data_IF_135768039638
#
_entry.id   IF_135768039638
#
_cell.length_a   1.000
_cell.length_b   1.000
_cell.length_c   1.000
_cell.angle_alpha   90.00
_cell.angle_beta   90.00
_cell.angle_gamma   90.00
#
_symmetry.space_group_name_H-M   'P 1'
#
loop_
_entity.id
_entity.type
_entity.pdbx_description
1 polymer ?
#
# COMPACT_ATOMS: atom_id res chain seq x y z
N UNK A 1 -17.81 8.26 -13.45
CA UNK A 1 -17.35 8.78 -11.96
C UNK A 1 -16.54 7.12 -11.15
N UNK A 2 -17.30 6.47 -10.91
CA UNK A 2 -16.86 5.17 -9.98
C UNK A 2 -15.59 4.60 -10.30
N UNK A 3 -15.63 4.44 -11.70
CA UNK A 3 -14.14 3.84 -12.76
C UNK A 3 -13.07 4.86 -11.99
N UNK A 4 -13.19 5.61 -12.44
CA UNK A 4 -12.25 7.08 -12.12
C UNK A 4 -11.30 6.98 -11.11
N UNK A 5 -12.22 6.81 -9.87
CA UNK A 5 -12.32 6.96 -8.57
C UNK A 5 -10.64 5.90 -8.25
N UNK A 6 -11.37 4.45 -8.70
CA UNK A 6 -10.71 3.12 -8.52
C UNK A 6 -9.48 3.25 -8.91
N UNK A 7 -9.14 4.07 -10.52
CA UNK A 7 -7.63 4.55 -10.98
C UNK A 7 -7.05 4.96 -10.11
N UNK A 8 -7.59 6.46 -9.66
CA UNK A 8 -7.28 7.37 -8.72
C UNK A 8 -6.42 6.91 -7.76
N UNK A 9 -7.37 6.16 -6.94
CA UNK A 9 -6.79 5.44 -5.50
C UNK A 9 -5.69 4.64 -5.98
N UNK A 10 -5.62 3.91 -6.97
CA UNK A 10 -4.37 3.13 -6.81
C UNK A 10 -3.09 4.12 -7.00
N UNK A 11 -3.06 4.85 -7.67
CA UNK A 11 -1.55 6.05 -7.78
C UNK A 11 -1.47 6.67 -6.58
N UNK A 12 -2.54 7.32 -6.22
CA UNK A 12 -3.23 8.72 -4.51
C UNK A 12 -1.56 8.89 -4.16
N UNK A 13 -1.22 7.21 -3.27
CA UNK A 13 0.12 7.48 -2.78
C UNK A 13 1.45 7.48 -3.32
N UNK A 14 1.71 7.84 -4.41
CA UNK A 14 2.73 7.91 -5.02
C UNK A 14 3.54 9.42 -4.66
N UNK A 15 2.92 10.79 -4.68
CA UNK A 15 3.54 11.62 -4.21
C UNK A 15 4.02 11.77 -2.82
N UNK A 16 3.14 11.10 -1.68
CA UNK A 16 3.85 10.49 0.13
C UNK A 16 4.74 10.07 -0.02
N UNK A 17 4.64 8.39 -0.71
CA UNK A 17 5.90 7.79 -0.72
C UNK A 17 7.35 8.31 -1.57
N UNK A 18 7.04 9.23 -2.64
CA UNK A 18 7.90 9.58 -3.04
C UNK A 18 9.03 10.81 -2.24
N UNK A 19 8.00 11.87 -1.24
CA UNK A 19 8.37 13.07 -0.20
C UNK A 19 9.21 11.63 1.02
N UNK A 20 9.18 10.63 1.13
CA UNK A 20 9.49 10.18 2.00
C UNK A 20 10.91 9.33 1.67
N UNK A 21 10.89 8.99 0.62
CA UNK A 21 12.07 8.38 -0.39
C UNK A 21 12.85 9.63 -0.53
N UNK A 22 12.67 10.82 -0.28
CA UNK A 22 13.56 11.63 -0.60
C UNK A 22 13.75 12.68 0.31
N UNK A 23 13.15 12.74 1.48
CA UNK A 23 13.84 13.36 2.80
C UNK A 23 14.84 12.00 3.42
N UNK A 24 14.69 11.02 3.54
CA UNK A 24 15.55 9.96 3.81
C UNK A 24 15.42 9.95 5.77
N UNK A 25 14.21 10.34 5.81
CA UNK A 25 13.45 10.30 7.11
C UNK A 25 11.51 10.48 7.12
N UNK A 26 11.14 9.11 7.43
CA UNK A 26 9.98 8.60 7.85
C UNK A 26 9.73 9.08 9.29
N UNK A 27 9.00 9.56 9.56
CA UNK A 27 8.59 10.06 11.43
C UNK A 27 8.03 8.30 11.75
N UNK A 28 8.39 7.94 12.68
CA UNK A 28 8.14 6.46 12.97
C UNK A 28 6.46 6.36 13.24
N UNK A 29 5.62 7.52 13.23
CA UNK A 29 4.71 7.91 13.29
C UNK A 29 4.32 7.15 12.23
N UNK A 30 4.24 8.27 11.24
CA UNK A 30 3.89 8.07 9.63
C UNK A 30 4.43 6.88 8.71
N UNK A 31 5.30 6.13 9.56
CA UNK A 31 5.56 4.90 9.30
C UNK A 31 4.48 3.55 9.52
N UNK A 32 3.89 4.02 10.66
CA UNK A 32 3.18 2.79 10.88
C UNK A 32 1.63 3.52 10.86
N UNK A 33 1.36 4.48 10.29
CA UNK A 33 0.29 4.74 9.60
C UNK A 33 0.02 4.33 8.10
N UNK A 34 1.18 4.44 7.65
CA UNK A 34 1.17 3.86 5.97
C UNK A 34 1.16 2.64 6.46
N UNK A 35 1.66 1.79 7.02
CA UNK A 35 1.73 0.16 7.09
C UNK A 35 0.39 -0.21 7.73
N UNK A 36 -0.55 0.60 8.17
CA UNK A 36 -1.65 0.26 8.65
C UNK A 36 -2.51 0.56 7.33
N UNK A 37 -2.40 1.50 6.59
CA UNK A 37 -3.10 1.80 5.62
C UNK A 37 -3.19 0.75 4.63
N UNK A 38 -1.82 0.01 4.28
CA UNK A 38 -1.48 -0.70 3.04
C UNK A 38 -1.69 -2.06 3.72
N UNK A 39 -2.01 -2.15 5.08
CA UNK A 39 -2.11 -3.71 5.49
C UNK A 39 -3.29 -3.92 5.44
N UNK A 40 -4.29 -2.71 5.75
CA UNK A 40 -5.82 -3.09 5.52
C UNK A 40 -6.23 -3.22 3.52
N UNK A 41 -5.42 -2.50 2.71
CA UNK A 41 -5.49 -2.84 0.88
C UNK A 41 -5.30 -4.02 1.02
N UNK A 42 -3.99 -4.74 1.74
CA UNK A 42 -3.74 -6.17 1.60
C UNK A 42 -4.78 -7.42 1.85
N UNK A 43 -5.60 -6.78 2.67
CA UNK A 43 -6.78 -7.75 3.88
C UNK A 43 -7.66 -7.34 2.57
N UNK A 44 -8.21 -6.79 1.99
CA UNK A 44 -9.43 -6.54 0.73
C UNK A 44 -8.91 -7.20 -0.15
N UNK A 45 -7.58 -7.52 -0.49
CA UNK A 45 -7.57 -8.26 -1.73
C UNK A 45 -7.86 -9.93 -1.65
N UNK A 46 -7.69 -10.41 -0.02
CA UNK A 46 -8.55 -11.49 0.54
C UNK A 46 -9.51 -11.67 0.65
N UNK A 47 -10.39 -10.39 0.89
CA UNK A 47 -11.88 -10.67 0.48
C UNK A 47 -12.36 -10.83 -0.47
N UNK A 48 -11.69 -9.93 -1.65
CA UNK A 48 -12.16 -10.50 -3.11
C UNK A 48 -11.66 -11.88 -3.35
N UNK A 49 -10.61 -12.79 -2.97
CA UNK A 49 -10.43 -14.13 -3.07
C UNK A 49 -11.03 -14.87 -2.81
N UNK A 50 -11.91 -14.69 -1.62
CA UNK A 50 -13.09 -15.28 -0.94
C UNK A 50 -14.21 -14.85 -1.48
N UNK A 51 -14.65 -13.69 -1.85
CA UNK A 51 -15.99 -13.61 -2.64
C UNK A 51 -16.24 -14.53 -3.98
N UNK A 52 -14.72 -14.09 -4.53
CA UNK A 52 -14.80 -14.65 -6.06
C UNK A 52 -15.24 -16.19 -5.46
N UNK A 53 -14.61 -16.81 -4.84
CA UNK A 53 -14.97 -18.53 -4.52
C UNK A 53 -16.35 -18.68 -3.67
N UNK A 54 -16.52 -17.46 -3.00
CA UNK A 54 -18.46 -18.20 -2.15
C UNK A 54 -19.58 -17.08 -3.27
N UNK A 55 -19.18 -16.88 -3.93
CA UNK A 55 -20.12 -15.45 -4.39
C UNK A 55 -20.24 -15.82 -5.94
N UNK A 56 -19.16 -16.00 -6.63
CA UNK A 56 -18.74 -15.87 -7.75
C UNK A 56 -18.99 -14.68 -8.67
N UNK A 57 -18.61 -13.56 -7.65
CA UNK A 57 -18.72 -12.24 -7.96
C UNK A 57 -17.43 -11.67 -8.07
N UNK A 58 -16.89 -10.83 -9.19
CA UNK A 58 -15.75 -10.46 -9.03
C UNK A 58 -16.00 -9.16 -10.29
N UNK A 59 -15.17 -7.90 -9.56
CA UNK A 59 -14.72 -6.76 -10.52
C UNK A 59 -13.38 -6.74 -10.75
N UNK A 60 -13.04 -6.86 -12.39
CA UNK A 60 -11.53 -7.39 -12.40
C UNK A 60 -10.98 -5.62 -12.69
N UNK A 61 -11.65 -4.75 -12.39
CA UNK A 61 -11.15 -3.00 -12.67
C UNK A 61 -11.01 -2.81 -10.85
N UNK A 62 -11.68 -3.48 -10.12
CA UNK A 62 -11.17 -2.91 -8.64
C UNK A 62 -10.34 -3.78 -8.11
N UNK A 63 -9.73 -5.46 -8.66
CA UNK A 63 -8.91 -6.23 -8.26
C UNK A 63 -7.73 -5.48 -9.10
N UNK A 64 -7.89 -5.53 -10.32
CA UNK A 64 -6.20 -4.73 -11.24
C UNK A 64 -5.91 -3.77 -10.61
N UNK A 65 -6.89 -2.85 -9.98
CA UNK A 65 -6.72 -1.44 -9.70
C UNK A 65 -5.79 -1.78 -7.96
N UNK A 66 -6.33 -2.15 -7.20
CA UNK A 66 -6.22 -3.06 -5.92
C UNK A 66 -4.99 -3.85 -5.79
N UNK A 67 -4.30 -4.58 -6.80
CA UNK A 67 -3.20 -5.00 -7.12
C UNK A 67 -2.01 -4.03 -6.83
N UNK A 68 -1.83 -2.97 -8.08
CA UNK A 68 -1.65 -2.27 -8.32
C UNK A 68 -0.74 -1.29 -7.04
N UNK A 69 -2.21 -0.80 -6.64
CA UNK A 69 -2.05 0.08 -5.14
C UNK A 69 -1.00 -0.69 -4.08
N UNK A 70 -1.29 -2.12 -3.91
CA UNK A 70 -0.35 -2.72 -3.07
C UNK A 70 0.72 -2.81 -3.65
N UNK A 71 0.82 -3.33 -4.91
CA UNK A 71 2.46 -3.51 -5.46
C UNK A 71 3.06 -1.87 -4.93
N UNK A 72 2.74 -0.63 -5.02
CA UNK A 72 3.33 0.19 -4.67
C UNK A 72 3.93 0.48 -3.07
N UNK A 73 2.96 -0.33 -2.38
CA UNK A 73 3.53 -0.69 -1.30
C UNK A 73 4.59 -1.57 -0.90
N UNK A 74 4.91 -2.03 -1.84
CA UNK A 74 5.52 -3.60 -1.66
C UNK A 74 6.89 -3.08 -1.14
N UNK A 75 7.58 -2.14 -1.29
CA UNK A 75 8.77 -1.07 -1.32
C UNK A 75 9.07 -0.55 0.40
N UNK A 76 8.29 0.07 0.21
CA UNK A 76 7.46 0.47 1.80
C UNK A 76 7.39 -0.51 3.15
N UNK A 77 7.10 -1.68 2.54
CA UNK A 77 6.54 -2.89 3.48
C UNK A 77 7.86 -3.51 3.73
N UNK A 78 8.54 -3.21 2.48
CA UNK A 78 10.31 -4.07 2.94
C UNK A 78 10.90 -3.43 3.52
N UNK A 79 10.93 -2.04 3.70
CA UNK A 79 11.38 -1.09 4.05
C UNK A 79 11.39 -0.77 5.61
N UNK A 80 9.94 -0.97 5.96
CA UNK A 80 9.30 -0.68 7.07
C UNK A 80 10.14 -1.74 8.18
N UNK A 81 9.73 -3.07 7.52
CA UNK A 81 10.11 -4.44 8.25
C UNK A 81 11.49 -4.19 8.61
N UNK A 82 12.43 -3.94 7.56
CA UNK A 82 13.74 -4.45 7.97
C UNK A 82 14.17 -3.05 8.94
N UNK A 83 13.72 -2.10 9.23
CA UNK A 83 13.94 -0.64 9.87
C UNK A 83 13.68 -0.62 11.39
N UNK A 84 12.39 -0.92 10.78
CA UNK A 84 11.29 -0.64 12.12
C UNK A 84 11.56 -1.47 13.01
N UNK A 85 11.51 -2.82 12.80
CA UNK A 85 11.40 -4.21 14.06
C UNK A 85 12.86 -4.44 14.19
N UNK A 86 14.08 -3.79 13.93
CA UNK A 86 15.54 -3.95 13.85
C UNK A 86 15.92 -2.55 14.70
N UNK A 87 15.50 -1.27 15.39
CA UNK A 87 15.12 -0.64 16.22
C UNK A 87 16.34 0.70 15.81
N UNK A 88 16.09 0.47 14.25
CA UNK A 88 17.23 1.61 13.40
C UNK A 88 16.37 2.63 12.78
N UNK A 89 16.79 3.92 12.57
CA UNK A 89 16.12 5.17 12.08
C UNK A 89 15.82 4.63 10.58
N UNK A 90 14.90 5.01 10.26
CA UNK A 90 14.38 4.77 9.03
C UNK A 90 14.71 5.77 8.16
N UNK A 91 15.99 5.44 7.66
CA UNK A 91 16.89 6.21 6.45
C UNK A 91 16.78 5.45 5.25
N UNK A 92 16.51 6.28 4.46
CA UNK A 92 15.78 5.81 2.81
C UNK A 92 17.35 6.42 2.25
N UNK A 93 18.12 4.93 1.34
CA UNK A 93 18.96 5.61 0.65
C UNK A 93 18.57 6.16 -0.35
N UNK A 94 19.30 7.74 -0.72
CA UNK A 94 18.86 8.35 -1.99
C UNK A 94 18.99 7.74 -3.21
#
# INVERSE_FOLDING_TARGET
MWTFSIYLESVAILPQLFMISRTGQAETITAHYLFALGSYRALYILNWIDRYVTEDVYDLIAIVAGCVQTLLYIDFFYLYVTKVLRGRALVLPV
#
